data_IF_903424660297
#
_entry.id   IF_903424660297
#
_cell.length_a   1.000
_cell.length_b   1.000
_cell.length_c   1.000
_cell.angle_alpha   90.00
_cell.angle_beta   90.00
_cell.angle_gamma   90.00
#
_symmetry.space_group_name_H-M   'P 1'
#
loop_
_entity.id
_entity.type
_entity.pdbx_description
1 polymer ?
#
# COMPACT_ATOMS: atom_id res chain seq x y z
N UNK A 1 -8.46 -52.42 -53.57
CA UNK A 1 -8.57 -51.81 -53.24
C UNK A 1 -8.60 -51.22 -51.77
N UNK A 2 -7.60 -51.07 -50.97
CA UNK A 2 -6.88 -50.80 -49.18
C UNK A 2 -7.33 -49.69 -49.07
N UNK A 3 -8.12 -49.22 -48.48
CA UNK A 3 -9.17 -47.85 -47.82
C UNK A 3 -7.83 -48.07 -46.11
N UNK A 4 -6.84 -46.97 -46.45
CA UNK A 4 -6.18 -46.68 -45.13
C UNK A 4 -6.66 -45.28 -44.72
N UNK A 5 -7.41 -45.65 -43.15
CA UNK A 5 -7.99 -44.91 -41.95
C UNK A 5 -6.98 -43.88 -41.72
N UNK A 6 -6.79 -42.79 -42.01
CA UNK A 6 -5.66 -42.06 -41.24
C UNK A 6 -6.49 -41.54 -39.73
N UNK A 7 -6.16 -42.02 -38.41
CA UNK A 7 -6.20 -41.52 -36.91
C UNK A 7 -5.54 -40.50 -36.81
N UNK A 8 -6.00 -39.15 -37.18
CA UNK A 8 -5.42 -37.51 -36.74
C UNK A 8 -5.59 -37.95 -34.97
N UNK A 9 -4.39 -38.17 -34.33
CA UNK A 9 -4.61 -38.30 -32.83
C UNK A 9 -4.17 -36.73 -32.41
N UNK A 10 -5.54 -36.27 -32.00
CA UNK A 10 -5.10 -34.79 -31.51
C UNK A 10 -4.55 -34.30 -29.76
N UNK A 11 -3.55 -34.58 -30.19
CA UNK A 11 -2.45 -33.97 -28.51
C UNK A 11 -2.95 -32.71 -28.13
N UNK A 12 -3.89 -33.11 -27.45
CA UNK A 12 -4.22 -31.67 -26.29
C UNK A 12 -3.37 -31.12 -25.45
N UNK A 13 -2.24 -30.46 -25.65
CA UNK A 13 -1.32 -29.94 -25.14
C UNK A 13 -2.46 -29.14 -23.68
N UNK A 14 -2.58 -29.52 -22.75
CA UNK A 14 -2.69 -28.84 -21.41
C UNK A 14 -1.31 -28.38 -20.95
N UNK A 15 -1.85 -26.99 -21.50
CA UNK A 15 -0.43 -26.22 -20.89
C UNK A 15 -1.19 -25.46 -19.63
N UNK A 16 -0.30 -26.08 -18.59
CA UNK A 16 -0.50 -26.29 -16.96
C UNK A 16 0.22 -24.61 -17.23
N UNK A 17 -0.59 -23.61 -17.23
CA UNK A 17 -0.25 -22.35 -16.86
C UNK A 17 0.14 -22.10 -15.43
N UNK A 18 1.36 -22.50 -15.01
CA UNK A 18 1.29 -22.26 -13.96
C UNK A 18 2.08 -20.37 -13.65
N UNK A 19 1.13 -20.22 -13.34
CA UNK A 19 1.19 -18.22 -12.73
C UNK A 19 1.69 -18.38 -11.54
N UNK A 20 2.71 -18.61 -11.90
CA UNK A 20 4.14 -18.32 -10.53
C UNK A 20 4.07 -16.83 -10.57
N UNK A 21 3.07 -16.26 -9.87
CA UNK A 21 3.35 -14.65 -9.42
C UNK A 21 4.92 -14.45 -9.35
N UNK A 22 5.44 -13.76 -9.51
CA UNK A 22 6.49 -13.11 -9.08
C UNK A 22 6.46 -12.38 -8.21
N UNK A 23 5.87 -12.80 -6.83
CA UNK A 23 5.77 -11.36 -5.84
C UNK A 23 6.64 -10.60 -5.74
N UNK A 24 6.48 -9.49 -6.14
CA UNK A 24 6.63 -8.07 -6.21
C UNK A 24 7.37 -8.07 -4.76
N UNK A 25 9.23 -7.55 -4.52
CA UNK A 25 9.29 -7.18 -3.34
C UNK A 25 9.54 -6.24 -3.47
N UNK A 26 9.51 -4.82 -4.29
CA UNK A 26 10.03 -3.57 -4.66
C UNK A 26 9.16 -3.34 -5.52
N UNK A 27 8.74 -1.70 -5.57
CA UNK A 27 8.17 -1.41 -7.21
C UNK A 27 6.39 -0.73 -6.33
N UNK A 28 6.48 -0.11 -7.35
CA UNK A 28 4.67 0.25 -7.31
C UNK A 28 3.81 -0.75 -7.45
N UNK A 29 2.85 -1.03 -6.57
CA UNK A 29 1.49 -2.27 -6.14
C UNK A 29 0.72 -1.22 -5.93
N UNK A 30 -0.37 -1.93 -6.20
CA UNK A 30 -2.00 -1.69 -6.36
C UNK A 30 -2.27 -2.08 -4.62
N UNK A 31 -3.55 -1.65 -4.12
CA UNK A 31 -3.76 -1.93 -3.08
C UNK A 31 -3.83 -3.72 -2.61
N UNK A 32 -4.53 -3.75 -3.87
CA UNK A 32 -5.12 -5.48 -3.81
C UNK A 32 -3.88 -6.48 -3.95
N UNK A 33 -2.76 -5.67 -4.30
CA UNK A 33 -1.57 -6.59 -4.06
C UNK A 33 -1.38 -6.65 -2.39
N UNK A 34 -1.70 -6.00 -1.33
CA UNK A 34 -1.36 -5.83 0.28
C UNK A 34 -2.53 -7.28 0.57
N UNK A 35 -3.54 -7.55 0.19
CA UNK A 35 -4.49 -8.53 0.87
C UNK A 35 -4.29 -10.22 -0.17
N UNK A 36 -3.29 -10.05 -1.03
CA UNK A 36 -3.00 -11.54 -1.69
C UNK A 36 -1.90 -11.64 -2.26
N UNK A 37 -0.24 -10.89 -1.93
CA UNK A 37 0.81 -11.62 -1.88
C UNK A 37 1.15 -12.13 -1.03
N UNK A 38 1.85 -13.27 -1.25
CA UNK A 38 2.66 -14.43 -0.36
C UNK A 38 4.00 -13.60 0.91
N UNK A 39 3.90 -11.95 -0.28
CA UNK A 39 5.03 -11.18 0.56
C UNK A 39 4.22 -10.58 1.98
N UNK A 40 2.98 -10.28 1.54
CA UNK A 40 2.22 -9.71 2.76
C UNK A 40 1.23 -10.22 3.80
N UNK A 41 1.22 -11.66 3.69
CA UNK A 41 0.96 -12.61 4.43
C UNK A 41 0.45 -12.30 5.97
N UNK A 42 1.15 -11.19 6.55
CA UNK A 42 0.45 -10.47 7.55
C UNK A 42 -0.58 -10.18 7.32
N UNK A 43 -0.46 -9.43 6.74
CA UNK A 43 -1.83 -7.65 5.87
C UNK A 43 -3.25 -8.15 6.36
N UNK A 44 -3.55 -9.26 5.62
CA UNK A 44 -5.14 -9.43 5.87
C UNK A 44 -5.47 -9.54 7.39
N UNK A 45 -5.11 -10.24 8.05
CA UNK A 45 -5.02 -10.76 10.15
C UNK A 45 -5.51 -9.24 10.85
N UNK A 46 -4.04 -8.40 10.24
CA UNK A 46 -4.15 -7.14 10.97
C UNK A 46 -4.75 -6.05 10.69
N UNK A 47 -5.01 -6.47 9.25
CA UNK A 47 -6.09 -5.02 8.50
C UNK A 47 -7.44 -5.77 9.40
N UNK A 48 -8.14 -6.59 9.70
CA UNK A 48 -9.10 -7.54 10.22
C UNK A 48 -9.22 -6.71 11.56
N UNK A 49 -8.34 -7.30 12.13
CA UNK A 49 -7.85 -7.44 13.56
C UNK A 49 -7.94 -5.90 14.34
N UNK A 50 -7.54 -4.42 13.64
CA UNK A 50 -7.43 -3.68 13.89
C UNK A 50 -9.12 -2.64 13.91
N UNK A 51 -9.01 -2.07 14.92
CA UNK A 51 -10.53 -1.27 15.18
C UNK A 51 -9.82 0.20 15.27
N UNK A 52 -10.57 1.10 14.55
CA UNK A 52 -10.32 2.32 14.15
C UNK A 52 -10.59 3.16 15.36
N UNK A 53 -10.17 4.02 15.69
CA UNK A 53 -10.34 4.98 17.36
C UNK A 53 -11.64 5.58 16.71
N UNK A 54 -12.41 5.63 17.57
CA UNK A 54 -13.74 6.52 17.66
C UNK A 54 -13.86 7.95 16.90
N UNK A 55 -12.58 8.36 17.30
CA UNK A 55 -12.02 9.89 16.86
C UNK A 55 -12.36 9.74 15.37
N UNK A 56 -12.31 8.88 14.39
CA UNK A 56 -12.59 8.77 12.96
C UNK A 56 -13.90 9.24 12.70
N UNK A 57 -15.06 8.80 13.70
CA UNK A 57 -16.47 8.86 12.93
C UNK A 57 -17.00 10.34 13.80
N UNK A 58 -16.27 10.77 14.99
CA UNK A 58 -16.33 12.07 15.59
C UNK A 58 -15.80 13.20 15.17
N UNK A 59 -14.98 13.53 14.31
CA UNK A 59 -14.78 13.96 13.40
C UNK A 59 -14.79 14.12 12.43
N UNK A 60 -14.74 15.54 11.21
CA UNK A 60 -15.09 15.93 10.07
C UNK A 60 -13.75 15.94 8.86
N UNK A 61 -13.31 14.88 8.60
CA UNK A 61 -11.86 14.88 7.91
C UNK A 61 -12.29 15.69 6.40
N UNK A 62 -13.54 16.37 6.13
CA UNK A 62 -13.16 16.83 5.34
C UNK A 62 -13.23 16.50 3.77
N UNK A 63 -12.99 17.21 2.89
CA UNK A 63 -13.06 16.57 1.22
C UNK A 63 -11.74 16.04 1.11
N UNK A 64 -11.53 14.85 0.88
CA UNK A 64 -10.29 13.96 0.72
C UNK A 64 -9.59 13.99 -0.54
N UNK A 65 -10.75 14.47 -1.85
CA UNK A 65 -10.85 13.88 -3.22
C UNK A 65 -9.22 14.84 -3.87
N UNK A 66 -9.14 16.24 -2.87
CA UNK A 66 -8.23 17.48 -3.26
C UNK A 66 -6.41 16.23 -2.67
N UNK A 67 -6.55 15.17 -2.23
CA UNK A 67 -5.07 15.08 -1.70
C UNK A 67 -4.78 13.82 -2.31
N UNK A 68 -3.51 13.70 -2.76
CA UNK A 68 -2.85 12.14 -3.44
C UNK A 68 -1.75 11.78 -2.15
N UNK A 69 -2.08 10.62 -1.47
CA UNK A 69 -1.36 9.76 -0.68
C UNK A 69 0.06 8.45 -0.77
N UNK A 70 0.75 8.74 -1.05
CA UNK A 70 1.79 7.91 -1.09
C UNK A 70 2.74 7.69 0.20
N UNK A 71 2.50 6.28 0.14
CA UNK A 71 2.68 4.95 1.12
C UNK A 71 4.01 4.42 0.25
N UNK A 72 4.76 4.23 1.26
CA UNK A 72 6.21 4.04 0.91
C UNK A 72 6.54 2.74 2.00
N UNK A 73 6.52 1.59 1.51
CA UNK A 73 6.44 0.20 2.65
C UNK A 73 7.88 -0.67 2.56
N UNK A 74 8.23 -1.62 3.54
CA UNK A 74 8.99 -2.19 3.38
C UNK A 74 7.88 -3.79 3.89
N UNK A 75 8.14 -5.05 2.68
CA UNK A 75 7.07 -6.35 3.22
C UNK A 75 7.99 -6.52 4.14
N UNK A 76 8.97 -6.66 4.73
CA UNK A 76 9.34 -7.22 5.79
C UNK A 76 9.79 -6.24 7.27
N UNK A 77 9.04 -5.31 6.94
CA UNK A 77 9.45 -4.51 7.75
C UNK A 77 8.89 -4.36 8.92
N UNK A 78 8.58 -4.52 10.32
CA UNK A 78 8.00 -4.47 11.43
C UNK A 78 7.02 -3.56 11.38
N UNK A 79 7.40 -2.34 11.62
CA UNK A 79 6.62 -1.37 11.54
C UNK A 79 5.50 -1.01 10.20
N UNK A 80 5.95 -1.72 9.37
CA UNK A 80 5.12 -1.45 8.05
C UNK A 80 3.91 -2.66 8.02
N UNK A 81 4.30 -3.33 8.59
CA UNK A 81 3.19 -4.99 9.34
C UNK A 81 2.45 -3.95 9.85
N UNK A 82 2.51 -3.71 11.59
CA UNK A 82 1.64 -3.10 12.20
C UNK A 82 0.92 -1.42 11.58
N UNK A 83 1.67 -0.55 10.83
CA UNK A 83 0.85 0.54 10.69
C UNK A 83 0.17 0.55 9.23
N UNK A 84 0.68 0.19 8.15
CA UNK A 84 0.20 -0.44 7.09
C UNK A 84 -1.15 -0.64 6.99
N UNK A 85 -1.77 -2.11 7.59
CA UNK A 85 -3.05 -2.44 7.34
C UNK A 85 -4.26 -1.13 8.25
N UNK A 86 -3.21 -0.51 9.60
CA UNK A 86 -4.30 0.56 10.04
C UNK A 86 -4.62 1.89 8.80
N UNK A 87 -3.47 2.36 8.50
CA UNK A 87 -3.57 3.12 7.47
C UNK A 87 -4.86 2.89 6.14
N UNK A 88 -4.21 1.76 5.40
CA UNK A 88 -5.28 1.22 4.91
C UNK A 88 -6.93 1.44 4.95
N UNK A 89 -6.94 0.90 6.43
CA UNK A 89 -8.74 0.53 7.20
C UNK A 89 -9.40 1.80 7.20
N UNK A 90 -8.09 2.81 8.38
CA UNK A 90 -8.73 4.27 8.12
C UNK A 90 -9.16 4.83 6.72
N UNK A 91 -7.90 4.73 5.51
CA UNK A 91 -8.64 5.13 4.33
C UNK A 91 -9.75 4.64 4.18
N UNK A 92 -10.00 3.28 3.88
CA UNK A 92 -11.10 2.98 3.46
C UNK A 92 -12.43 3.13 4.17
N UNK A 93 -12.27 3.58 5.48
CA UNK A 93 -13.83 3.84 6.15
C UNK A 93 -13.79 5.35 6.15
N UNK A 94 -12.76 6.05 5.54
CA UNK A 94 -12.68 7.77 5.01
C UNK A 94 -13.28 7.81 3.70
N UNK A 95 -13.64 6.78 2.88
CA UNK A 95 -14.19 6.41 1.73
C UNK A 95 -13.13 6.79 0.69
N UNK A 96 -11.62 6.95 0.84
CA UNK A 96 -10.43 7.57 -0.07
C UNK A 96 -10.12 6.49 -1.23
N UNK A 97 -10.23 7.34 -2.31
CA UNK A 97 -9.84 6.79 -3.89
C UNK A 97 -8.61 6.21 -3.43
N UNK A 98 -8.68 4.99 -4.30
CA UNK A 98 -7.69 3.44 -4.45
C UNK A 98 -6.92 4.77 -5.37
N UNK A 99 -7.32 5.45 -6.55
CA UNK A 99 -6.64 5.97 -7.57
C UNK A 99 -5.55 7.19 -7.07
N UNK A 100 -5.90 7.52 -5.65
CA UNK A 100 -4.82 8.50 -5.09
C UNK A 100 -4.47 7.96 -3.68
N UNK A 101 -4.23 6.68 -3.64
CA UNK A 101 -2.93 5.51 -3.08
C UNK A 101 -2.36 5.40 -4.23
N UNK A 102 -1.29 6.16 -3.73
CA UNK A 102 0.25 5.32 -4.36
C UNK A 102 1.13 4.27 -3.52
N UNK A 103 1.10 3.35 -3.53
CA UNK A 103 2.02 2.12 -2.85
C UNK A 103 3.25 1.72 -3.43
N UNK A 104 4.34 2.18 -2.60
CA UNK A 104 5.59 1.55 -3.30
C UNK A 104 5.87 0.83 -2.20
N UNK A 105 6.27 -0.66 -2.62
CA UNK A 105 7.31 -1.57 -1.90
C UNK A 105 9.29 -0.95 -2.11
N UNK A 106 9.83 -1.35 -0.77
CA UNK A 106 10.88 -0.66 -0.34
C UNK A 106 11.36 -1.71 -0.33
N UNK A 107 13.57 -1.88 -0.64
CA UNK A 107 13.93 -2.79 0.16
C UNK A 107 14.18 -2.64 1.20
N UNK A 108 15.01 -3.27 1.67
CA UNK A 108 15.65 -3.21 3.39
C UNK A 108 16.38 -2.31 3.13
N UNK A 109 17.26 -1.55 2.34
CA UNK A 109 17.69 -0.54 2.46
C UNK A 109 17.33 0.92 2.11
N UNK A 110 15.94 0.75 2.00
CA UNK A 110 14.96 1.82 1.12
C UNK A 110 15.24 2.30 -0.01
N UNK A 111 15.62 1.51 -0.84
CA UNK A 111 15.69 1.75 -2.39
C UNK A 111 14.55 0.93 -2.90
N UNK A 112 14.15 1.50 -4.15
CA UNK A 112 13.73 0.63 -5.27
C UNK A 112 14.75 0.36 -6.22
N UNK A 113 14.21 -0.75 -7.54
CA UNK A 113 14.79 -0.62 -8.58
C UNK A 113 14.26 0.07 -9.61
N UNK A 114 13.37 0.66 -9.36
CA UNK A 114 12.53 1.46 -10.57
C UNK A 114 13.05 3.30 -10.07
N UNK A 115 13.79 3.19 -8.35
CA UNK A 115 14.12 4.44 -7.74
C UNK A 115 12.98 5.72 -7.75
N UNK A 116 11.79 4.96 -7.45
CA UNK A 116 10.47 5.83 -6.75
C UNK A 116 10.91 6.28 -5.69
N UNK A 117 11.60 5.98 -4.58
CA UNK A 117 12.00 7.18 -3.28
C UNK A 117 12.70 8.07 -3.52
N UNK A 118 13.46 8.23 -4.71
CA UNK A 118 14.51 9.08 -5.25
C UNK A 118 13.77 10.63 -4.92
N UNK A 119 14.76 11.82 -4.43
CA UNK A 119 14.25 12.78 -4.26
C UNK A 119 13.20 12.94 -3.15
N UNK A 120 12.50 11.61 -2.60
CA UNK A 120 11.08 11.49 -1.24
C UNK A 120 12.13 11.77 0.05
N UNK A 121 13.22 11.66 -0.16
CA UNK A 121 14.29 11.59 1.37
C UNK A 121 13.31 9.92 2.50
N UNK A 122 13.59 9.13 2.03
CA UNK A 122 12.37 8.25 2.60
C UNK A 122 13.56 7.55 3.11
N UNK A 123 13.35 7.69 5.05
CA UNK A 123 14.78 6.95 5.99
C UNK A 123 14.34 6.03 6.05
N UNK A 124 13.14 6.07 6.81
CA UNK A 124 12.64 5.06 7.75
C UNK A 124 10.90 4.86 6.42
N UNK A 125 10.55 3.33 7.34
CA UNK A 125 9.46 2.87 6.49
C UNK A 125 8.06 1.65 7.37
N UNK A 126 7.09 2.77 7.50
CA UNK A 126 6.25 3.04 6.82
C UNK A 126 6.70 4.62 6.51
N UNK A 127 6.69 5.58 5.22
CA UNK A 127 6.58 6.52 5.30
C UNK A 127 5.40 7.42 4.43
N UNK A 128 4.51 7.71 4.89
CA UNK A 128 3.29 8.27 4.41
C UNK A 128 3.47 9.60 4.07
N UNK A 129 3.52 9.91 3.01
CA UNK A 129 3.09 11.61 2.43
C UNK A 129 2.22 11.91 2.01
N UNK A 130 1.60 12.94 2.35
CA UNK A 130 0.46 14.08 2.02
C UNK A 130 0.52 14.94 0.66
N UNK A 131 0.32 14.84 -0.49
CA UNK A 131 0.13 15.86 -1.19
C UNK A 131 -1.36 16.31 -1.68
N UNK A 132 -1.06 17.97 -1.02
CA UNK A 132 -1.87 18.61 -2.17
C UNK A 132 -1.91 20.09 -3.04
N UNK A 133 -2.53 20.04 -4.29
CA UNK A 133 -2.13 20.57 -5.74
C UNK A 133 -0.68 19.95 -5.90
N UNK A 134 0.13 18.74 -5.71
CA UNK A 134 1.10 18.42 -6.10
C UNK A 134 2.05 18.83 -5.13
N UNK A 135 1.79 19.16 -4.08
CA UNK A 135 2.70 19.93 -3.27
C UNK A 135 3.13 18.71 -1.74
N UNK A 136 4.49 18.48 -1.58
CA UNK A 136 3.92 17.66 -0.38
C UNK A 136 3.17 18.80 1.04
N UNK A 137 2.28 18.41 2.02
CA UNK A 137 2.47 19.34 3.19
C UNK A 137 2.79 18.90 4.25
N UNK A 138 2.91 17.73 4.32
CA UNK A 138 3.13 16.61 5.25
C UNK A 138 3.63 15.15 5.33
N UNK A 139 4.13 14.93 6.16
CA UNK A 139 4.66 13.52 6.38
C UNK A 139 4.04 12.63 7.63
N UNK A 140 3.39 11.26 7.58
CA UNK A 140 3.83 10.54 9.16
C UNK A 140 5.42 9.53 8.66
N UNK A 141 6.23 9.60 9.73
CA UNK A 141 7.17 8.67 9.62
C UNK A 141 7.08 7.61 10.40
N UNK A 142 7.35 6.37 10.23
CA UNK A 142 7.75 5.16 10.66
C UNK A 142 6.66 4.55 11.86
N UNK A 143 5.82 5.64 12.77
CA UNK A 143 5.18 5.66 13.29
C UNK A 143 4.26 6.97 13.38
N UNK A 144 2.76 6.67 14.48
CA UNK A 144 2.18 7.99 14.51
C UNK A 144 2.82 8.78 15.58
N UNK A 145 2.47 10.00 16.13
CA UNK A 145 2.69 10.66 16.91
C UNK A 145 1.44 10.60 18.39
N UNK A 146 0.38 10.30 18.03
CA UNK A 146 -1.03 10.33 18.52
C UNK A 146 -1.49 8.69 18.30
N UNK A 147 -2.36 9.05 17.32
CA UNK A 147 -2.78 7.63 16.46
C UNK A 147 -2.73 8.26 15.09
N UNK A 148 -2.71 7.23 14.28
CA UNK A 148 -3.10 7.73 12.80
C UNK A 148 -3.89 7.94 12.15
N UNK A 149 -5.30 8.30 12.75
CA UNK A 149 -6.43 8.99 12.95
C UNK A 149 -6.32 10.55 13.48
N UNK A 150 -5.32 10.72 14.01
CA UNK A 150 -5.38 11.96 14.89
C UNK A 150 -4.37 12.85 13.75
N UNK A 151 -3.02 12.26 13.46
CA UNK A 151 -1.75 12.50 13.26
C UNK A 151 -2.96 13.05 11.75
N UNK A 152 -3.65 12.24 10.62
CA UNK A 152 -4.13 12.57 9.45
C UNK A 152 -4.69 13.54 9.35
N UNK A 153 -5.95 13.22 10.40
CA UNK A 153 -6.63 14.78 10.87
C UNK A 153 -6.04 15.95 10.83
N UNK A 154 -4.87 16.04 11.52
CA UNK A 154 -3.74 17.44 11.71
C UNK A 154 -3.60 17.67 10.23
N UNK A 155 -2.98 16.85 9.79
CA UNK A 155 -2.06 17.20 8.21
C UNK A 155 -3.25 17.52 7.51
N UNK A 156 -4.26 17.06 7.14
CA UNK A 156 -5.39 17.33 5.82
C UNK A 156 -6.17 18.54 6.25
N UNK A 157 -6.10 18.55 8.11
CA UNK A 157 -6.52 19.75 7.94
C UNK A 157 -6.03 21.22 8.44
N UNK A 158 -4.43 21.20 7.88
CA UNK A 158 -3.32 22.36 8.28
C UNK A 158 -3.09 22.89 9.66
N UNK A 159 -3.50 21.45 10.65
CA UNK A 159 -2.88 21.80 11.99
C UNK A 159 -1.68 21.37 12.04
N UNK A 160 -0.89 22.41 13.19
CA UNK A 160 0.43 22.05 13.27
C UNK A 160 0.87 20.38 13.66
N UNK A 161 1.54 19.90 13.07
CA UNK A 161 2.05 18.46 12.82
C UNK A 161 3.53 18.12 12.42
N UNK A 162 4.38 17.50 13.66
CA UNK A 162 5.65 17.21 13.37
C UNK A 162 5.63 15.61 13.59
N UNK A 163 6.56 14.75 12.50
CA UNK A 163 6.85 13.48 12.80
C UNK A 163 7.67 13.23 13.87
N UNK A 164 8.06 11.69 13.54
CA UNK A 164 9.07 11.73 14.68
C UNK A 164 10.23 11.86 14.82
N UNK A 165 10.67 12.31 13.47
CA UNK A 165 12.05 12.48 13.27
C UNK A 165 12.67 13.60 12.87
N UNK A 166 11.21 15.21 13.11
CA UNK A 166 11.45 16.40 12.94
C UNK A 166 12.04 17.01 14.15
#
# INVERSE_FOLDING_TARGET
MKNYLLAFLFIVFNSCNNNTSNDVIDGQVEKNYLFKSGNTKWFPKNYKLYETDIFLNENNFGNLDNFIIELYMGVRCHDSEREVPRLIKILSELKFSDEKLKIYLLKRDKTSDSGFEKGKNITNTPTIIFYKDSIEINRIVEFPIETLERDIYKIINDIEYRNAYY
#
